data_IF_134290552907
#
_entry.id   IF_134290552907
#
_cell.length_a   1.000
_cell.length_b   1.000
_cell.length_c   1.000
_cell.angle_alpha   90.00
_cell.angle_beta   90.00
_cell.angle_gamma   90.00
#
_symmetry.space_group_name_H-M   'P 1'
#
loop_
_entity.id
_entity.type
_entity.pdbx_description
1 polymer ?
#
# COMPACT_ATOMS: atom_id res chain seq x y z
N UNK A 1 -25.65 26.68 33.18
CA UNK A 1 -24.34 26.83 31.81
C UNK A 1 -23.25 27.18 31.74
N UNK A 2 -23.23 28.46 32.20
CA UNK A 2 -21.34 29.30 31.93
C UNK A 2 -20.58 28.05 32.42
N UNK A 3 -20.59 27.31 33.99
CA UNK A 3 -19.81 26.35 34.27
C UNK A 3 -19.38 25.67 32.90
N UNK A 4 -20.49 24.89 32.17
CA UNK A 4 -20.38 23.87 30.89
C UNK A 4 -19.05 24.60 29.84
N UNK A 5 -19.65 25.86 29.80
CA UNK A 5 -18.72 26.42 28.92
C UNK A 5 -17.24 27.01 29.36
N UNK A 6 -16.81 27.00 30.22
CA UNK A 6 -15.40 27.25 30.93
C UNK A 6 -14.75 25.45 30.79
N UNK A 7 -15.68 24.58 31.24
CA UNK A 7 -15.25 23.23 31.26
C UNK A 7 -14.50 22.97 29.65
N UNK A 8 -15.79 23.17 28.99
CA UNK A 8 -15.63 23.29 27.14
C UNK A 8 -13.86 23.98 26.98
N UNK A 9 -13.90 24.95 27.56
CA UNK A 9 -12.75 25.75 27.24
C UNK A 9 -11.56 25.24 27.24
N UNK A 10 -11.68 24.60 28.54
CA UNK A 10 -10.38 24.05 29.10
C UNK A 10 -10.40 23.10 28.36
N UNK A 11 -11.04 21.77 27.84
CA UNK A 11 -11.13 20.35 26.86
C UNK A 11 -10.25 21.03 26.00
N UNK A 12 -10.92 22.56 25.29
CA UNK A 12 -10.31 23.21 24.16
C UNK A 12 -9.03 22.94 24.33
N UNK A 13 -8.31 23.67 24.98
CA UNK A 13 -7.10 24.05 25.51
C UNK A 13 -6.07 22.65 24.86
N UNK A 14 -6.55 21.82 25.63
CA UNK A 14 -5.98 20.42 25.94
C UNK A 14 -6.05 19.52 24.63
N UNK A 15 -7.38 19.89 23.31
CA UNK A 15 -7.11 18.80 22.13
C UNK A 15 -6.42 19.14 21.08
N UNK A 16 -5.99 18.82 19.96
CA UNK A 16 -5.12 18.74 18.76
C UNK A 16 -5.70 19.88 17.99
N UNK A 17 -5.14 20.76 17.36
CA UNK A 17 -5.72 22.05 16.58
C UNK A 17 -6.62 21.78 15.56
N UNK A 18 -6.55 19.90 14.82
CA UNK A 18 -7.22 19.96 13.37
C UNK A 18 -8.74 19.44 13.99
N UNK A 19 -9.99 20.30 13.56
CA UNK A 19 -10.71 19.84 13.89
C UNK A 19 -11.39 20.12 15.61
N UNK A 20 -10.84 20.68 16.69
CA UNK A 20 -11.30 20.94 17.69
C UNK A 20 -12.38 21.38 17.84
N UNK A 21 -13.04 22.83 17.16
CA UNK A 21 -14.27 23.07 16.93
C UNK A 21 -15.35 21.76 16.82
N UNK A 22 -15.18 20.68 16.07
CA UNK A 22 -16.25 19.41 15.85
C UNK A 22 -16.32 19.19 17.01
N UNK A 23 -15.50 18.36 17.42
CA UNK A 23 -15.09 17.67 19.18
C UNK A 23 -16.07 18.74 20.20
N UNK A 24 -15.74 19.88 20.34
CA UNK A 24 -15.86 20.91 21.35
C UNK A 24 -17.73 20.93 21.31
N UNK A 25 -18.46 20.77 19.87
CA UNK A 25 -19.78 21.06 19.53
C UNK A 25 -20.48 19.89 19.84
N UNK A 26 -19.52 18.29 19.71
CA UNK A 26 -20.20 17.08 20.14
C UNK A 26 -20.46 16.75 21.17
N UNK A 27 -19.01 17.19 22.00
CA UNK A 27 -18.98 16.84 23.57
C UNK A 27 -19.92 17.84 24.34
N UNK A 28 -20.34 19.07 23.52
CA UNK A 28 -21.19 20.29 24.21
C UNK A 28 -22.52 19.33 24.33
N UNK A 29 -23.03 18.85 23.04
CA UNK A 29 -24.37 18.25 22.90
C UNK A 29 -24.33 17.37 23.78
N UNK A 30 -23.66 16.25 24.20
CA UNK A 30 -23.76 15.17 24.83
C UNK A 30 -23.44 15.51 26.46
N UNK A 31 -22.81 16.68 26.89
CA UNK A 31 -22.95 17.26 28.29
C UNK A 31 -24.48 17.85 28.63
N UNK A 32 -24.68 18.55 27.50
CA UNK A 32 -26.20 18.97 27.95
C UNK A 32 -27.03 17.91 27.99
N UNK A 33 -27.61 17.04 27.30
CA UNK A 33 -28.24 16.12 26.90
C UNK A 33 -28.10 15.18 28.19
N UNK A 34 -27.16 14.92 28.58
CA UNK A 34 -27.02 14.13 30.16
C UNK A 34 -27.41 14.77 31.15
N UNK A 35 -26.80 16.30 31.67
CA UNK A 35 -27.07 17.36 32.25
C UNK A 35 -28.86 17.04 32.18
N UNK A 36 -29.55 17.78 31.34
CA UNK A 36 -31.01 17.37 30.99
C UNK A 36 -31.86 15.86 31.67
N UNK A 37 -31.50 15.16 31.35
CA UNK A 37 -31.61 13.79 31.22
C UNK A 37 -31.42 13.52 33.02
N UNK A 38 -30.36 14.02 33.44
CA UNK A 38 -30.19 13.61 35.00
C UNK A 38 -30.43 14.79 36.02
N UNK A 39 -30.83 15.62 35.89
CA UNK A 39 -31.54 16.88 36.81
C UNK A 39 -32.47 17.81 35.57
N UNK A 40 -33.42 17.73 34.92
CA UNK A 40 -33.94 18.33 34.26
C UNK A 40 -33.80 19.37 33.27
N UNK A 41 -34.60 20.31 32.91
CA UNK A 41 -34.17 21.46 32.00
C UNK A 41 -33.57 22.93 32.62
N UNK A 42 -33.93 22.78 34.10
CA UNK A 42 -32.98 24.08 34.99
C UNK A 42 -32.22 23.55 36.21
N UNK A 43 -30.87 22.97 35.63
CA UNK A 43 -30.16 22.44 36.54
C UNK A 43 -29.48 23.76 37.31
N UNK A 44 -29.33 23.35 39.11
CA UNK A 44 -28.35 24.21 39.93
C UNK A 44 -27.71 24.24 39.30
N UNK A 45 -26.48 25.61 39.35
CA UNK A 45 -25.17 25.70 39.26
C UNK A 45 -24.31 24.22 40.19
N UNK A 46 -24.74 23.96 41.26
CA UNK A 46 -24.06 22.87 42.17
C UNK A 46 -24.11 21.96 41.46
N UNK A 47 -25.51 21.37 41.06
CA UNK A 47 -25.23 19.66 40.21
C UNK A 47 -24.27 19.94 39.05
N UNK A 48 -24.42 20.97 38.16
CA UNK A 48 -23.62 21.32 36.86
C UNK A 48 -22.36 21.09 37.26
N UNK A 49 -21.78 21.18 38.95
CA UNK A 49 -20.33 21.66 38.99
C UNK A 49 -20.26 19.94 39.48
N UNK A 50 -21.33 19.01 40.12
CA UNK A 50 -20.95 17.64 40.80
C UNK A 50 -20.83 16.82 39.60
N UNK A 51 -21.36 16.96 38.55
CA UNK A 51 -21.90 16.47 37.14
C UNK A 51 -20.31 16.35 36.57
N UNK A 52 -19.66 17.38 36.38
CA UNK A 52 -18.79 17.37 35.77
C UNK A 52 -17.34 17.23 36.10
N UNK A 53 -17.59 17.18 37.75
CA UNK A 53 -16.55 16.41 38.31
C UNK A 53 -16.10 15.41 38.50
N UNK A 54 -17.69 14.48 38.43
CA UNK A 54 -17.79 13.21 38.32
C UNK A 54 -17.34 12.46 36.51
N UNK A 55 -17.91 13.44 35.98
CA UNK A 55 -17.24 13.04 34.32
C UNK A 55 -15.82 13.10 34.16
N UNK A 56 -15.02 14.09 34.83
CA UNK A 56 -13.49 13.94 34.63
C UNK A 56 -12.48 14.95 34.17
N UNK A 57 -10.97 15.34 34.78
CA UNK A 57 -10.61 16.18 34.71
C UNK A 57 -10.46 16.61 32.99
N UNK A 58 -10.61 17.92 32.54
CA UNK A 58 -10.30 18.30 31.13
C UNK A 58 -9.32 17.85 30.48
N UNK A 59 -8.06 17.54 31.06
CA UNK A 59 -7.11 16.66 30.34
C UNK A 59 -7.36 15.43 30.15
N UNK A 60 -7.81 14.60 31.12
CA UNK A 60 -7.79 13.17 30.73
C UNK A 60 -9.24 13.26 29.83
N UNK A 61 -10.20 13.91 29.63
CA UNK A 61 -11.36 13.87 28.49
C UNK A 61 -11.08 14.35 27.35
N UNK A 62 -9.76 15.37 27.33
CA UNK A 62 -9.00 15.40 26.20
C UNK A 62 -8.31 13.97 25.45
N UNK A 63 -7.57 13.53 26.58
CA UNK A 63 -6.87 12.38 26.09
C UNK A 63 -7.71 11.44 25.15
N UNK A 64 -8.89 10.94 25.79
CA UNK A 64 -10.13 10.13 24.82
C UNK A 64 -9.64 10.62 22.90
N UNK A 65 -9.39 12.04 23.14
CA UNK A 65 -9.84 12.16 21.50
C UNK A 65 -8.94 12.46 20.94
N UNK A 66 -7.30 11.97 21.52
CA UNK A 66 -5.78 11.96 20.86
C UNK A 66 -5.97 10.69 20.09
N UNK A 67 -6.54 9.49 21.35
CA UNK A 67 -6.49 8.19 20.06
C UNK A 67 -7.47 8.32 18.85
N UNK A 68 -8.29 8.46 18.47
CA UNK A 68 -9.45 8.56 17.55
C UNK A 68 -8.59 9.11 15.98
N UNK A 69 -8.29 9.67 15.93
CA UNK A 69 -7.54 11.17 14.79
C UNK A 69 -6.21 11.04 14.48
N UNK A 70 -5.31 9.35 14.03
CA UNK A 70 -4.45 9.18 13.36
C UNK A 70 -4.75 9.64 12.06
N UNK A 71 -3.71 10.26 11.49
CA UNK A 71 -4.25 10.68 10.34
C UNK A 71 -3.98 9.08 9.14
N UNK A 72 -2.94 8.11 9.51
CA UNK A 72 -3.36 7.46 9.25
C UNK A 72 -3.67 6.13 10.63
N UNK A 73 -5.37 5.52 10.56
CA UNK A 73 -5.26 4.79 11.06
C UNK A 73 -4.78 4.19 12.31
N UNK A 74 -4.52 3.80 13.73
CA UNK A 74 -3.03 2.80 14.38
C UNK A 74 -3.76 1.43 13.82
N UNK A 75 -4.37 0.43 13.03
CA UNK A 75 -4.14 -0.41 12.19
C UNK A 75 -3.65 -0.26 11.51
N UNK A 76 -2.87 0.42 10.14
CA UNK A 76 -1.97 0.93 9.40
C UNK A 76 -0.84 1.44 9.87
N UNK A 77 -0.39 1.76 10.71
CA UNK A 77 0.98 1.82 11.33
C UNK A 77 2.27 0.98 11.18
N UNK A 78 1.97 -0.21 11.60
CA UNK A 78 2.78 -1.39 11.45
C UNK A 78 2.97 -1.63 10.17
N UNK A 79 1.72 -1.49 9.47
CA UNK A 79 1.80 -1.63 7.96
C UNK A 79 2.80 -0.73 7.07
N UNK A 80 2.58 0.33 7.66
CA UNK A 80 3.05 1.73 7.09
C UNK A 80 4.66 1.30 7.37
N UNK A 81 5.37 1.39 8.55
CA UNK A 81 6.85 1.09 8.90
C UNK A 81 7.40 0.17 8.45
N UNK A 82 6.12 -1.31 8.44
CA UNK A 82 6.85 -2.36 7.24
C UNK A 82 7.51 -2.02 5.78
N UNK A 83 6.40 -1.11 5.16
CA UNK A 83 6.82 -0.79 3.95
C UNK A 83 7.49 0.37 4.00
N UNK A 84 7.59 1.20 4.81
CA UNK A 84 8.79 2.50 4.81
C UNK A 84 10.36 1.42 4.85
N UNK A 85 10.15 0.79 5.94
CA UNK A 85 11.62 -0.18 5.61
C UNK A 85 11.78 -1.07 4.48
N UNK A 86 10.81 -1.24 3.53
CA UNK A 86 11.09 -2.64 2.51
C UNK A 86 11.58 -1.04 1.55
N UNK A 87 10.62 0.00 1.82
CA UNK A 87 11.21 1.23 0.29
C UNK A 87 12.96 1.32 0.95
N UNK A 88 13.13 1.74 1.81
CA UNK A 88 14.32 1.91 1.96
C UNK A 88 15.40 0.85 2.08
N UNK A 89 15.07 -0.62 2.02
CA UNK A 89 15.78 -2.08 1.90
C UNK A 89 16.29 -1.79 0.65
N UNK A 90 14.93 -1.97 -0.26
CA UNK A 90 15.01 -2.34 -1.81
C UNK A 90 16.03 -1.89 -2.68
N UNK A 91 15.32 0.22 -2.02
CA UNK A 91 16.72 1.07 -2.97
C UNK A 91 17.89 0.95 -2.41
N UNK A 92 18.20 0.80 -1.10
CA UNK A 92 19.77 0.37 -0.98
C UNK A 92 20.42 -0.84 -1.72
N UNK A 93 19.26 -2.17 -1.53
CA UNK A 93 20.23 -3.21 -2.17
C UNK A 93 20.54 -2.52 -3.93
N UNK A 94 19.15 -1.88 -4.88
CA UNK A 94 19.93 -1.56 -5.79
C UNK A 94 20.89 -0.65 -6.13
N UNK A 95 20.87 0.64 -5.42
CA UNK A 95 22.36 1.12 -5.60
C UNK A 95 23.48 0.48 -5.26
N UNK A 96 23.38 -0.54 -4.20
CA UNK A 96 24.69 -1.40 -3.54
C UNK A 96 24.97 -1.93 -4.87
N UNK A 97 23.71 -2.81 -5.76
CA UNK A 97 24.14 -3.53 -7.26
C UNK A 97 24.55 -2.63 -8.03
N UNK A 98 24.05 -1.61 -8.32
CA UNK A 98 24.78 -0.96 -9.16
C UNK A 98 26.08 -0.05 -9.47
N UNK A 99 26.34 -0.03 -7.80
CA UNK A 99 27.72 0.20 -7.25
C UNK A 99 28.78 -0.86 -8.00
N UNK A 100 28.12 -2.35 -7.43
CA UNK A 100 29.13 -3.25 -7.70
C UNK A 100 28.82 -3.57 -9.22
N UNK A 101 28.28 -3.67 -9.94
CA UNK A 101 27.98 -3.43 -11.26
C UNK A 101 29.08 -2.25 -12.22
N UNK A 102 29.46 -0.99 -11.60
CA UNK A 102 30.20 -0.02 -12.06
C UNK A 102 31.67 -0.62 -11.50
N UNK A 103 31.68 -1.08 -10.55
CA UNK A 103 33.34 -1.44 -9.95
C UNK A 103 33.52 -3.01 -10.93
N UNK A 104 32.77 -3.63 -11.06
CA UNK A 104 33.29 -4.82 -12.04
C UNK A 104 33.17 -4.56 -13.59
N UNK A 105 32.62 -3.53 -14.17
CA UNK A 105 32.47 -2.75 -15.71
C UNK A 105 33.64 -2.14 -15.71
N UNK A 106 34.86 -2.18 -15.13
CA UNK A 106 35.88 -1.19 -14.41
C UNK A 106 35.11 0.33 -15.36
N UNK A 107 34.15 0.64 -15.29
CA UNK A 107 33.62 2.49 -15.55
C UNK A 107 34.21 2.94 -14.29
N UNK A 108 34.98 2.78 -12.91
CA UNK A 108 34.89 3.68 -11.83
C UNK A 108 36.68 3.19 -11.66
N UNK A 109 36.94 4.80 -11.50
CA UNK A 109 38.76 5.06 -11.52
C UNK A 109 38.90 4.55 -9.93
N UNK A 110 40.01 4.58 -9.65
CA UNK A 110 40.01 4.49 -7.99
C UNK A 110 40.31 5.44 -7.43
N UNK A 111 39.83 6.31 -7.67
CA UNK A 111 39.06 8.46 -6.82
C UNK A 111 38.11 8.11 -6.65
N UNK A 112 37.67 7.34 -7.66
CA UNK A 112 35.94 7.86 -7.94
C UNK A 112 35.44 6.91 -7.09
N UNK A 113 36.03 5.27 -6.37
CA UNK A 113 35.23 4.53 -5.71
C UNK A 113 34.50 5.25 -4.49
N UNK A 114 35.26 5.70 -3.41
CA UNK A 114 35.43 6.74 -2.46
C UNK A 114 33.49 7.59 -2.77
N UNK A 115 33.73 8.59 -3.89
CA UNK A 115 32.86 9.45 -4.25
C UNK A 115 31.17 8.56 -4.70
N UNK A 116 31.35 7.57 -4.96
CA UNK A 116 30.29 6.44 -5.77
C UNK A 116 29.99 5.32 -4.06
N UNK A 117 30.52 5.30 -3.38
CA UNK A 117 30.19 4.79 -2.14
C UNK A 117 29.24 6.26 -1.54
N UNK A 118 29.78 6.80 -1.23
CA UNK A 118 29.27 7.94 -0.53
C UNK A 118 27.51 8.56 -1.26
N UNK A 119 27.74 8.14 -2.47
CA UNK A 119 26.39 8.52 -3.66
C UNK A 119 25.42 7.08 -2.95
N UNK A 120 25.81 6.15 -2.84
CA UNK A 120 25.08 4.90 -2.54
C UNK A 120 23.70 5.47 -1.19
N UNK A 121 24.67 6.21 -0.58
CA UNK A 121 24.08 6.89 0.97
C UNK A 121 23.30 7.66 0.22
N UNK A 122 23.51 8.72 -0.49
CA UNK A 122 22.86 10.03 -0.63
C UNK A 122 22.10 9.62 -1.70
N UNK A 123 22.02 9.08 -2.66
CA UNK A 123 20.91 7.80 -3.81
C UNK A 123 19.83 7.42 -2.92
N UNK A 124 20.50 6.47 -2.11
CA UNK A 124 19.10 5.71 -1.04
C UNK A 124 18.01 6.65 -0.23
N UNK A 125 18.72 7.90 0.50
CA UNK A 125 18.26 8.33 1.09
C UNK A 125 17.10 9.28 0.58
N UNK A 126 17.86 10.15 -0.96
CA UNK A 126 17.03 10.82 -1.76
C UNK A 126 15.47 10.18 -1.99
N UNK A 127 16.28 8.62 -2.75
CA UNK A 127 14.96 7.77 -3.18
C UNK A 127 13.83 7.36 -2.52
N UNK A 128 14.49 7.05 -1.14
CA UNK A 128 13.99 6.38 0.00
C UNK A 128 12.71 7.78 0.73
N UNK A 129 13.42 8.91 0.65
CA UNK A 129 12.26 9.77 1.18
C UNK A 129 11.01 10.17 -0.05
N UNK A 130 11.27 10.31 -1.54
CA UNK A 130 10.71 10.63 -2.36
C UNK A 130 9.95 9.08 -2.65
N UNK A 131 9.86 8.09 -2.23
CA UNK A 131 9.48 6.95 -2.36
C UNK A 131 8.39 6.78 -1.32
N UNK A 132 8.66 7.03 0.14
CA UNK A 132 7.74 7.00 1.38
C UNK A 132 7.03 8.59 1.04
N UNK A 133 7.36 9.63 0.56
CA UNK A 133 6.44 10.51 -0.07
C UNK A 133 5.21 10.10 -0.87
N UNK A 134 5.33 9.37 -2.05
CA UNK A 134 4.66 9.02 -2.80
C UNK A 134 3.63 8.11 -1.99
N UNK A 135 4.33 7.14 -1.41
CA UNK A 135 3.09 5.94 -0.70
C UNK A 135 2.36 6.86 0.05
N UNK A 136 2.87 7.66 1.27
CA UNK A 136 2.11 8.37 2.14
C UNK A 136 1.15 9.24 1.43
N UNK A 137 1.07 9.55 0.91
CA UNK A 137 0.63 10.35 -0.34
C UNK A 137 -1.03 9.62 -1.25
N UNK A 138 -0.33 8.62 -1.37
CA UNK A 138 -1.60 7.39 -1.64
C UNK A 138 -2.73 6.87 -0.78
N UNK A 139 -1.75 6.89 0.62
CA UNK A 139 -2.32 6.17 1.79
C UNK A 139 -3.41 7.59 2.28
N UNK A 140 -2.97 8.81 2.24
CA UNK A 140 -3.58 9.98 2.32
C UNK A 140 -5.31 9.67 1.47
N UNK A 141 -4.84 9.95 0.44
CA UNK A 141 -5.53 9.87 -1.05
C UNK A 141 -6.23 8.91 -0.50
N UNK A 142 -6.33 7.26 -0.56
CA UNK A 142 -7.29 6.65 0.04
C UNK A 142 -8.02 6.62 1.26
N UNK A 143 -7.41 7.11 2.50
CA UNK A 143 -8.10 6.91 3.33
C UNK A 143 -8.72 7.88 3.43
N UNK A 144 -8.68 9.06 2.61
CA UNK A 144 -10.19 10.38 2.43
C UNK A 144 -10.99 9.27 1.31
N UNK A 145 -10.57 8.79 0.31
CA UNK A 145 -11.91 7.87 -0.41
C UNK A 145 -13.16 7.07 0.42
N UNK A 146 -11.79 6.26 1.30
CA UNK A 146 -12.77 5.66 2.53
C UNK A 146 -13.88 6.32 3.18
N UNK A 147 -13.29 7.24 3.87
CA UNK A 147 -14.59 8.02 4.63
C UNK A 147 -15.79 8.64 3.99
N UNK A 148 -15.47 9.22 1.98
CA UNK A 148 -16.90 9.11 1.22
C UNK A 148 -17.29 7.97 0.97
N UNK A 149 -16.82 6.35 1.43
CA UNK A 149 -17.93 5.54 1.19
C UNK A 149 -18.42 5.02 3.03
N UNK A 150 -19.91 5.89 3.41
CA UNK A 150 -20.23 5.28 4.67
C UNK A 150 -20.19 3.58 5.12
N UNK A 151 -19.69 3.88 5.99
CA UNK A 151 -19.60 2.00 7.03
C UNK A 151 -21.03 1.60 7.23
N UNK A 152 -22.42 2.49 6.60
CA UNK A 152 -23.71 1.89 6.14
C UNK A 152 -24.02 1.04 5.24
N UNK A 153 -23.25 -0.40 5.44
CA UNK A 153 -23.76 -1.88 4.75
C UNK A 153 -23.58 -2.80 5.82
N UNK A 154 -24.15 -2.77 7.12
CA UNK A 154 -24.26 -3.87 7.79
C UNK A 154 -23.94 -4.01 9.43
N UNK A 155 -24.97 -3.21 10.09
CA UNK A 155 -25.07 -3.72 11.10
C UNK A 155 -25.28 -5.13 11.50
N UNK A 156 -24.90 -6.09 11.75
CA UNK A 156 -25.71 -6.98 12.66
C UNK A 156 -24.35 -7.36 13.77
N UNK A 157 -24.53 -7.00 15.27
CA UNK A 157 -23.92 -7.64 16.27
C UNK A 157 -23.60 -9.15 16.61
N UNK A 158 -22.62 -8.62 16.72
CA UNK A 158 -21.82 -10.24 17.75
C UNK A 158 -22.15 -10.78 18.30
N UNK A 159 -22.90 -12.20 18.01
CA UNK A 159 -23.20 -13.39 18.44
C UNK A 159 -22.24 -14.56 18.44
N UNK A 160 -21.41 -14.78 19.56
CA UNK A 160 -20.64 -15.80 19.46
C UNK A 160 -20.79 -17.09 18.92
N UNK A 161 -20.80 -17.72 17.73
CA UNK A 161 -20.85 -19.32 17.68
C UNK A 161 -19.71 -20.00 17.53
N UNK A 162 -19.38 -20.85 18.09
CA UNK A 162 -18.53 -22.04 17.56
C UNK A 162 -18.55 -22.63 16.84
N UNK A 163 -17.66 -23.80 16.33
CA UNK A 163 -17.34 -24.35 15.46
C UNK A 163 -17.69 -24.48 13.79
N UNK A 164 -16.89 -24.66 12.85
CA UNK A 164 -16.89 -24.98 11.36
C UNK A 164 -15.21 -25.01 11.29
N UNK A 165 -14.80 -26.29 10.84
CA UNK A 165 -13.36 -26.26 10.13
C UNK A 165 -13.65 -25.88 8.80
N UNK A 166 -13.28 -24.60 8.06
CA UNK A 166 -12.90 -24.59 6.86
C UNK A 166 -11.33 -24.40 6.86
N UNK A 167 -11.17 -25.56 6.22
CA UNK A 167 -9.96 -26.36 5.68
C UNK A 167 -9.33 -25.69 4.68
N UNK A 168 -8.68 -24.57 3.98
CA UNK A 168 -7.81 -24.46 2.84
C UNK A 168 -8.55 -24.00 2.11
N UNK A 169 -8.37 -22.57 1.96
CA UNK A 169 -8.13 -21.98 1.00
C UNK A 169 -6.62 -21.27 1.14
N UNK A 170 -5.46 -21.39 0.18
CA UNK A 170 -4.65 -20.33 0.37
C UNK A 170 -4.95 -19.31 0.73
N UNK A 171 -5.25 -18.32 1.67
CA UNK A 171 -4.94 -16.80 1.41
C UNK A 171 -3.57 -16.69 1.27
N UNK A 172 -3.82 -15.85 -0.26
CA UNK A 172 -2.40 -15.38 -0.24
C UNK A 172 -1.73 -14.64 1.21
N UNK A 173 -0.58 -14.90 1.49
CA UNK A 173 0.13 -14.95 2.93
C UNK A 173 0.55 -13.16 2.55
N UNK A 174 -0.07 -12.50 4.22
CA UNK A 174 0.60 -11.33 4.18
C UNK A 174 1.51 -10.91 3.41
N UNK A 175 2.84 -11.49 3.52
CA UNK A 175 3.96 -11.38 2.74
C UNK A 175 3.48 -11.50 1.50
N UNK A 176 3.01 -12.24 0.58
CA UNK A 176 2.65 -11.93 -0.71
C UNK A 176 2.52 -10.97 -1.58
N UNK A 177 1.63 -10.42 -0.79
CA UNK A 177 0.57 -8.96 -1.05
C UNK A 177 2.37 -7.47 -0.59
N UNK A 178 2.23 -7.83 0.31
CA UNK A 178 3.58 -6.74 0.71
C UNK A 178 4.85 -7.31 -0.70
N UNK A 179 5.13 -8.52 -0.89
CA UNK A 179 6.01 -8.74 -1.57
C UNK A 179 6.02 -8.02 -3.29
N UNK A 180 4.61 -7.84 -3.65
CA UNK A 180 4.36 -8.00 -4.85
C UNK A 180 4.12 -6.26 -4.99
N UNK A 181 3.59 -5.34 -3.87
CA UNK A 181 3.65 -3.66 -3.99
C UNK A 181 4.94 -3.32 -3.62
N UNK A 182 6.41 -4.40 -3.08
CA UNK A 182 7.33 -3.74 -2.86
C UNK A 182 8.13 -4.00 -4.26
N UNK A 183 7.90 -5.34 -5.26
CA UNK A 183 8.32 -4.87 -6.59
C UNK A 183 7.72 -4.60 -7.29
N UNK A 184 6.35 -4.26 -7.65
CA UNK A 184 6.08 -3.26 -7.93
C UNK A 184 6.67 -2.16 -8.06
N UNK A 185 6.23 -1.38 -7.12
CA UNK A 185 7.40 -0.50 -6.50
C UNK A 185 8.70 -0.19 -7.40
N UNK A 186 9.34 -1.08 -7.21
CA UNK A 186 10.92 -1.68 -7.74
C UNK A 186 11.06 -1.44 -9.10
N UNK A 187 9.99 -1.91 -9.92
CA UNK A 187 9.60 -2.40 -11.53
C UNK A 187 9.45 -0.30 -11.47
N UNK A 188 8.54 0.11 -11.18
CA UNK A 188 8.58 1.73 -11.23
C UNK A 188 10.00 2.48 -11.24
N UNK A 189 10.35 2.23 -9.76
CA UNK A 189 11.77 2.53 -10.00
C UNK A 189 12.66 2.54 -11.12
N UNK A 190 12.90 1.08 -11.28
CA UNK A 190 13.96 0.83 -12.06
C UNK A 190 13.45 1.65 -13.75
N UNK A 191 12.13 1.60 -13.76
CA UNK A 191 11.73 1.83 -15.32
C UNK A 191 11.95 3.76 -15.44
N UNK A 192 11.71 4.11 -14.51
CA UNK A 192 11.54 5.39 -14.55
C UNK A 192 13.12 6.31 -14.31
N UNK A 193 13.38 5.91 -13.09
CA UNK A 193 14.87 6.30 -12.55
C UNK A 193 16.46 5.74 -13.52
N UNK A 194 16.09 4.62 -13.74
CA UNK A 194 17.44 3.44 -13.82
C UNK A 194 17.36 2.55 -14.98
N UNK A 195 16.39 3.11 -16.27
CA UNK A 195 16.22 2.24 -17.71
C UNK A 195 17.43 1.68 -17.98
N UNK A 196 18.27 2.11 -17.83
CA UNK A 196 19.90 1.39 -18.12
C UNK A 196 20.22 0.28 -17.58
N UNK A 197 19.42 -0.07 -15.98
CA UNK A 197 19.69 -1.53 -15.44
C UNK A 197 19.60 -2.63 -16.01
N UNK A 198 18.62 -2.66 -16.78
CA UNK A 198 17.52 -3.34 -18.00
C UNK A 198 19.19 -3.58 -18.72
N UNK A 199 19.46 -2.57 -19.63
CA UNK A 199 20.45 -3.22 -20.39
C UNK A 199 22.01 -3.85 -19.82
N UNK A 200 22.84 -3.25 -18.52
CA UNK A 200 23.30 -3.47 -17.72
C UNK A 200 22.99 -4.88 -17.22
N UNK A 201 21.92 -5.36 -16.80
CA UNK A 201 21.48 -6.90 -16.72
C UNK A 201 21.66 -7.76 -17.53
N UNK A 202 21.46 -7.31 -19.10
CA UNK A 202 21.76 -8.29 -20.26
C UNK A 202 23.40 -8.17 -20.56
N UNK A 203 23.72 -7.26 -20.26
CA UNK A 203 25.23 -7.63 -20.09
C UNK A 203 25.95 -8.32 -19.75
N UNK A 204 25.43 -8.33 -18.00
CA UNK A 204 25.77 -9.79 -17.29
C UNK A 204 25.35 -11.18 -18.26
N UNK A 205 24.55 -11.24 -18.23
CA UNK A 205 24.08 -12.76 -19.19
C UNK A 205 25.23 -12.76 -19.95
N UNK A 206 25.22 -11.85 -21.13
CA UNK A 206 25.99 -12.20 -22.18
C UNK A 206 28.06 -12.11 -21.36
N UNK A 207 27.98 -11.80 -20.35
CA UNK A 207 29.01 -12.05 -20.05
C UNK A 207 29.56 -13.34 -19.49
N UNK A 208 28.40 -13.77 -19.04
CA UNK A 208 28.40 -15.05 -18.24
C UNK A 208 28.43 -15.97 -19.46
N UNK A 209 28.47 -15.89 -20.75
CA UNK A 209 28.60 -16.51 -21.98
C UNK A 209 27.19 -16.71 -22.41
N UNK A 210 26.18 -16.51 -21.96
CA UNK A 210 24.97 -16.53 -22.52
C UNK A 210 24.46 -15.76 -23.96
N UNK A 211 24.22 -16.44 -24.95
CA UNK A 211 23.51 -15.70 -25.97
C UNK A 211 22.19 -15.80 -25.61
N UNK A 212 21.96 -14.11 -25.48
CA UNK A 212 20.44 -13.78 -25.22
C UNK A 212 19.58 -13.70 -26.63
N UNK A 213 20.00 -13.61 -27.45
CA UNK A 213 19.50 -13.43 -29.28
C UNK A 213 18.78 -12.55 -29.52
N UNK A 214 18.45 -11.54 -28.37
CA UNK A 214 17.57 -10.10 -28.04
C UNK A 214 18.54 -9.01 -27.20
N UNK A 215 18.40 -7.82 -27.04
CA UNK A 215 18.21 -6.88 -26.48
C UNK A 215 17.27 -6.08 -26.23
N UNK A 216 17.20 -5.22 -24.59
CA UNK A 216 16.00 -4.39 -24.60
C UNK A 216 15.78 -3.12 -25.26
N UNK A 217 14.99 -2.77 -26.45
CA UNK A 217 14.93 -1.32 -26.71
C UNK A 217 14.69 -0.29 -25.59
N UNK A 218 15.71 0.12 -24.85
CA UNK A 218 15.29 1.53 -24.17
C UNK A 218 14.28 2.60 -24.47
N UNK A 219 14.82 3.06 -25.80
CA UNK A 219 13.72 3.81 -26.33
C UNK A 219 12.38 3.73 -26.05
N UNK A 220 12.18 2.75 -26.64
CA UNK A 220 10.81 1.71 -26.26
C UNK A 220 10.05 1.95 -24.76
N UNK A 221 11.25 1.95 -24.02
CA UNK A 221 10.65 1.59 -22.60
C UNK A 221 10.78 3.30 -22.05
N UNK A 222 11.54 4.41 -23.00
CA UNK A 222 11.43 5.75 -22.29
C UNK A 222 10.11 6.19 -23.43
N UNK A 223 9.46 6.45 -24.13
CA UNK A 223 8.75 6.22 -25.03
C UNK A 223 7.40 5.88 -24.48
N UNK A 224 7.24 4.13 -24.03
CA UNK A 224 6.15 3.92 -23.26
C UNK A 224 6.10 4.04 -21.70
N UNK A 225 7.02 4.58 -20.71
CA UNK A 225 6.99 4.82 -19.46
C UNK A 225 5.71 5.71 -18.49
N UNK A 226 4.94 6.38 -19.48
CA UNK A 226 3.41 6.68 -18.94
C UNK A 226 2.50 5.13 -18.95
N UNK A 227 2.57 4.50 -19.58
CA UNK A 227 1.83 3.21 -20.02
C UNK A 227 2.02 2.49 -19.00
N UNK A 228 3.53 2.55 -18.57
CA UNK A 228 3.86 1.34 -17.84
C UNK A 228 3.73 2.20 -16.11
N UNK A 229 4.21 2.99 -15.84
CA UNK A 229 3.50 3.62 -14.86
C UNK A 229 2.26 3.89 -14.53
N UNK A 230 1.02 4.05 -15.22
CA UNK A 230 -0.10 3.88 -15.23
C UNK A 230 -0.68 2.19 -14.67
N UNK A 231 0.22 0.99 -15.45
CA UNK A 231 -0.41 -0.20 -15.21
C UNK A 231 0.11 -0.40 -13.90
N UNK A 232 1.66 -0.41 -13.58
CA UNK A 232 1.80 -0.73 -12.24
C UNK A 232 1.12 -0.21 -11.12
N UNK A 233 0.91 0.84 -11.62
CA UNK A 233 0.23 1.88 -10.43
C UNK A 233 -1.26 1.24 -9.68
N UNK A 234 -2.39 1.25 -10.84
CA UNK A 234 -3.27 -0.20 -11.12
C UNK A 234 -3.13 -0.97 -10.82
N UNK A 235 -1.61 -2.11 -10.64
CA UNK A 235 -1.55 -3.10 -9.84
C UNK A 235 -1.20 -3.08 -8.37
N UNK A 236 -0.93 -1.84 -8.00
CA UNK A 236 -0.58 -1.37 -6.73
C UNK A 236 -2.02 -1.30 -5.62
N UNK A 237 -2.50 -0.62 -6.47
CA UNK A 237 -4.06 -0.26 -5.99
C UNK A 237 -4.80 -1.09 -5.68
N UNK A 238 -4.98 -2.38 -6.81
CA UNK A 238 -5.50 -3.44 -6.86
C UNK A 238 -5.02 -4.51 -5.62
N UNK A 239 -3.73 -4.34 -5.31
CA UNK A 239 -3.09 -4.78 -4.07
C UNK A 239 -3.23 -4.27 -2.64
N UNK A 240 -3.63 -3.19 -2.52
CA UNK A 240 -4.05 -2.67 -1.06
C UNK A 240 -5.49 -2.49 -1.22
N UNK A 241 -6.33 -2.64 -2.42
CA UNK A 241 -7.86 -3.02 -2.15
C UNK A 241 -8.23 -4.49 -1.43
N UNK A 242 -7.51 -5.22 -2.44
CA UNK A 242 -7.48 -6.31 -1.77
C UNK A 242 -6.73 -6.91 0.04
N UNK A 243 -5.96 -6.13 -0.13
CA UNK A 243 -5.33 -6.25 1.29
C UNK A 243 -5.78 -5.97 2.45
N UNK A 244 -6.86 -5.14 1.79
CA UNK A 244 -7.92 -4.41 3.27
C UNK A 244 -9.58 -5.10 3.23
N UNK A 245 -9.52 -5.67 1.83
CA UNK A 245 -10.83 -6.42 1.95
C UNK A 245 -10.58 -8.31 2.15
N UNK A 246 -9.72 -8.60 2.25
CA UNK A 246 -9.61 -10.03 2.29
C UNK A 246 -10.68 -10.73 2.93
N UNK A 247 -10.75 -10.22 3.83
CA UNK A 247 -12.12 -11.10 4.50
C UNK A 247 -13.34 -11.09 3.94
N UNK A 248 -13.18 -10.43 2.45
CA UNK A 248 -14.52 -11.07 2.11
C UNK A 248 -14.47 -11.48 0.91
N UNK A 249 -14.97 -12.98 0.54
CA UNK A 249 -14.44 -14.01 0.21
C UNK A 249 -15.09 -13.34 -1.89
N UNK A 250 -16.01 -13.55 -1.61
CA UNK A 250 -16.08 -12.62 -3.18
C UNK A 250 -15.32 -11.92 -3.92
N UNK A 251 -15.01 -10.72 -2.72
CA UNK A 251 -13.92 -9.61 -3.32
C UNK A 251 -12.58 -10.12 -3.51
N UNK A 252 -12.22 -11.35 -2.81
CA UNK A 252 -10.53 -12.02 -3.14
C UNK A 252 -10.87 -12.66 -4.76
N UNK A 253 -12.41 -13.10 -4.80
CA UNK A 253 -12.12 -13.52 -6.49
C UNK A 253 -12.02 -13.01 -7.28
N UNK A 254 -12.92 -11.53 -7.24
CA UNK A 254 -13.11 -10.70 -7.99
C UNK A 254 -11.30 -10.23 -8.32
N UNK A 255 -10.73 -9.68 -7.21
CA UNK A 255 -9.31 -9.53 -7.22
C UNK A 255 -8.45 -10.45 -7.97
N UNK A 256 -8.67 -11.32 -7.46
CA UNK A 256 -7.59 -12.85 -8.16
C UNK A 256 -7.56 -12.85 -10.11
N UNK A 257 -8.68 -13.17 -10.20
CA UNK A 257 -9.32 -12.47 -11.61
C UNK A 257 -8.71 -11.55 -12.75
N UNK A 258 -8.89 -10.28 -11.95
CA UNK A 258 -8.65 -9.13 -12.25
C UNK A 258 -7.26 -8.89 -12.40
N UNK A 259 -6.38 -9.40 -11.58
CA UNK A 259 -5.03 -8.81 -11.05
C UNK A 259 -4.25 -9.97 -12.42
N UNK A 260 -4.79 -11.51 -12.10
CA UNK A 260 -4.09 -12.51 -13.61
C UNK A 260 -4.08 -12.02 -14.89
N UNK A 261 -5.11 -11.51 -14.73
CA UNK A 261 -5.46 -10.90 -16.25
C UNK A 261 -4.94 -10.07 -16.69
N UNK A 262 -4.76 -9.06 -15.77
CA UNK A 262 -4.12 -7.98 -15.76
C UNK A 262 -3.02 -7.98 -16.21
N UNK A 263 -2.49 -9.00 -15.32
CA UNK A 263 -0.59 -9.46 -15.82
C UNK A 263 -0.44 -10.18 -16.74
N UNK A 264 -1.05 -11.15 -16.84
CA UNK A 264 -1.49 -11.74 -18.44
C UNK A 264 -1.45 -10.82 -19.76
N UNK A 265 -2.64 -9.83 -19.66
CA UNK A 265 -2.60 -9.27 -20.81
C UNK A 265 -1.25 -8.11 -21.06
N UNK A 266 -0.62 -7.94 -20.54
CA UNK A 266 1.02 -7.33 -20.27
C UNK A 266 1.74 -7.99 -20.44
N UNK A 267 2.04 -9.26 -19.84
CA UNK A 267 3.53 -9.92 -20.30
C UNK A 267 3.30 -10.55 -21.48
N UNK A 268 1.67 -10.97 -22.15
CA UNK A 268 1.62 -11.86 -23.29
C UNK A 268 2.18 -10.08 -24.32
N UNK A 269 1.31 -9.26 -24.14
CA UNK A 269 1.67 -8.05 -24.87
C UNK A 269 3.41 -7.26 -25.11
N UNK A 270 3.56 -7.12 -23.94
CA UNK A 270 5.68 -7.35 -23.80
C UNK A 270 6.14 -8.46 -24.45
N UNK A 271 5.95 -10.03 -23.87
CA UNK A 271 6.46 -10.82 -24.82
C UNK A 271 6.39 -10.73 -26.39
N UNK A 272 5.23 -10.59 -26.89
CA UNK A 272 5.14 -9.97 -28.51
C UNK A 272 5.87 -9.24 -29.21
N UNK A 273 5.85 -8.08 -28.06
CA UNK A 273 6.16 -6.81 -29.00
C UNK A 273 7.79 -6.79 -29.85
N UNK A 274 7.13 -6.92 -30.47
CA UNK A 274 8.71 -6.50 -31.76
C UNK A 274 9.62 -5.39 -31.69
N UNK A 275 8.85 -4.70 -31.55
CA UNK A 275 9.62 -3.02 -30.69
C UNK A 275 10.47 -2.82 -29.42
N UNK A 276 10.08 -3.98 -29.00
CA UNK A 276 10.65 -3.99 -27.39
C UNK A 276 12.55 -4.65 -27.32
N UNK A 277 12.25 -5.33 -28.38
CA UNK A 277 13.50 -5.99 -28.79
C UNK A 277 14.08 -5.95 -29.96
N UNK A 278 15.20 -5.44 -29.63
CA UNK A 278 16.73 -5.21 -30.46
C UNK A 278 16.80 -6.87 -31.05
N UNK A 279 17.36 -7.26 -32.69
CA UNK A 279 17.69 -8.66 -32.70
C UNK A 279 16.79 -9.53 -31.99
N UNK A 280 15.86 -9.66 -32.79
CA UNK A 280 14.64 -11.03 -32.25
C UNK A 280 15.17 -12.41 -33.03
N UNK A 281 15.75 -12.88 -31.98
CA UNK A 281 16.21 -14.54 -32.41
C UNK A 281 15.70 -15.68 -30.98
N UNK A 282 16.30 -14.86 -30.02
CA UNK A 282 16.22 -15.82 -28.95
C UNK A 282 14.86 -15.38 -27.65
N UNK A 283 15.13 -16.41 -26.54
CA UNK A 283 14.21 -16.23 -25.73
C UNK A 283 14.72 -16.55 -24.23
N UNK A 284 16.10 -16.49 -24.23
CA UNK A 284 16.69 -15.67 -23.21
C UNK A 284 16.75 -14.64 -22.64
N UNK A 285 16.79 -14.37 -21.54
CA UNK A 285 17.00 -13.36 -20.47
C UNK A 285 15.46 -12.51 -20.43
N UNK A 286 15.32 -11.34 -20.88
CA UNK A 286 14.18 -10.54 -20.20
C UNK A 286 12.87 -11.28 -20.81
N UNK A 287 13.04 -11.44 -22.19
CA UNK A 287 11.77 -12.13 -22.97
C UNK A 287 11.81 -13.71 -22.32
N UNK A 288 12.57 -13.86 -21.62
CA UNK A 288 11.99 -15.15 -20.74
C UNK A 288 11.25 -14.96 -19.35
N UNK A 289 11.55 -14.13 -18.78
CA UNK A 289 11.16 -13.21 -17.49
C UNK A 289 9.93 -13.33 -17.92
N UNK A 290 9.22 -12.50 -18.69
CA UNK A 290 7.67 -12.87 -19.85
C UNK A 290 6.84 -13.70 -19.91
N UNK A 291 7.67 -14.73 -20.84
CA UNK A 291 7.50 -15.90 -20.62
C UNK A 291 7.29 -16.60 -19.29
N UNK A 292 7.68 -16.76 -18.46
CA UNK A 292 7.82 -17.08 -17.50
C UNK A 292 6.47 -16.58 -16.67
N UNK A 293 6.29 -15.72 -16.91
CA UNK A 293 5.40 -14.69 -16.02
C UNK A 293 3.47 -15.09 -16.68
N UNK A 294 3.55 -15.26 -18.02
CA UNK A 294 2.59 -15.28 -18.48
C UNK A 294 2.35 -17.08 -18.33
N UNK A 295 3.19 -17.60 -18.43
CA UNK A 295 2.79 -19.08 -18.30
C UNK A 295 2.43 -19.50 -16.77
N UNK A 296 2.74 -18.24 -15.65
CA UNK A 296 2.80 -18.73 -14.40
C UNK A 296 1.39 -18.18 -13.81
N UNK A 297 1.10 -16.47 -14.77
CA UNK A 297 -0.46 -16.01 -14.47
C UNK A 297 -1.56 -16.97 -15.36
N UNK A 298 -0.83 -17.81 -16.34
CA UNK A 298 -2.39 -18.23 -17.00
C UNK A 298 -2.61 -19.47 -16.62
N UNK A 299 -1.44 -20.26 -15.24
CA UNK A 299 -1.88 -21.45 -14.62
C UNK A 299 -2.64 -20.82 -13.54
N UNK A 300 -2.51 -19.78 -13.04
CA UNK A 300 -2.89 -18.71 -11.46
C UNK A 300 -4.49 -18.78 -12.46
N UNK A 301 -5.24 -18.19 -13.40
CA UNK A 301 -6.01 -17.71 -14.17
C UNK A 301 -6.98 -19.02 -14.21
N UNK A 302 -6.17 -20.27 -14.79
CA UNK A 302 -6.98 -21.24 -14.95
C UNK A 302 -7.70 -21.67 -13.69
N UNK A 303 -6.56 -22.19 -12.77
CA UNK A 303 -6.19 -22.64 -11.47
C UNK A 303 -8.16 -21.54 -10.71
N UNK A 304 -8.12 -20.30 -10.90
CA UNK A 304 -8.60 -19.55 -10.03
C UNK A 304 -10.80 -19.58 -11.15
N UNK A 305 -10.42 -19.92 -12.33
CA UNK A 305 -11.38 -20.73 -13.06
C UNK A 305 -12.34 -21.82 -12.53
N UNK A 306 -11.43 -22.77 -12.41
CA UNK A 306 -12.20 -23.94 -11.94
C UNK A 306 -12.66 -23.83 -10.02
N UNK A 307 -12.05 -23.19 -9.55
CA UNK A 307 -12.56 -22.76 -8.38
C UNK A 307 -13.79 -21.81 -8.42
N UNK A 308 -14.22 -21.20 -9.50
CA UNK A 308 -15.23 -20.70 -9.27
C UNK A 308 -16.14 -21.20 -9.82
N UNK A 309 -16.22 -22.52 -10.61
CA UNK A 309 -17.04 -23.08 -11.68
C UNK A 309 -17.52 -24.30 -10.50
N UNK A 310 -16.48 -24.75 -9.55
CA UNK A 310 -16.87 -25.70 -8.58
C UNK A 310 -17.67 -25.25 -7.27
N UNK A 311 -17.34 -24.29 -6.97
CA UNK A 311 -18.59 -23.20 -5.90
C UNK A 311 -19.76 -22.94 -7.34
N UNK A 312 -19.91 -22.92 -7.99
CA UNK A 312 -20.58 -22.18 -8.68
C UNK A 312 -22.10 -23.72 -8.74
N UNK A 313 -21.05 -24.78 -9.14
CA UNK A 313 -22.10 -25.60 -9.11
C UNK A 313 -22.31 -26.52 -7.94
N UNK A 314 -21.36 -26.26 -6.86
CA UNK A 314 -22.19 -26.65 -5.63
C UNK A 314 -23.33 -25.72 -4.94
N UNK A 315 -23.53 -24.46 -5.49
CA UNK A 315 -24.45 -23.92 -5.46
C UNK A 315 -25.80 -24.14 -5.89
N UNK A 316 -25.86 -25.13 -6.68
CA UNK A 316 -26.82 -25.55 -7.97
C UNK A 316 -27.47 -26.78 -7.39
N UNK A 317 -26.41 -27.20 -6.38
CA UNK A 317 -27.10 -28.78 -5.81
C UNK A 317 -27.73 -28.58 -4.42
#
# INVERSE_FOLDING_TARGET
MKKVENYLTSVKEHLPLIGRESIVMELRSFLLDEIEEKFGESPTGSEIEEFLKVYGDPEEVAEKYYSERHIIPATYTKLYMLVVKFIVFAVFIAFTASFFVKLLSSDLRDSQIFTEVLSIFANTLTASISGIGFFTVLLIVYSKFKKVIPEEAGLKKVTKSKTGSHKYSKDHSLVEVIISIIGSIAILVIINFFPELITKGEDLFINAGLKLGHRVNIEFINKYVLVFNFFWSVSIILEMVYFINRKKASFKLAYEGLSHTLHLALGLVLLQSSALYLDYTGLIGVKLVFLISVIVNSFELFGFVLKYVFKRLEMLN
#
